data_IF_321672629683
#
_entry.id   IF_321672629683
#
_cell.length_a   1.000
_cell.length_b   1.000
_cell.length_c   1.000
_cell.angle_alpha   90.00
_cell.angle_beta   90.00
_cell.angle_gamma   90.00
#
_symmetry.space_group_name_H-M   'P 1'
#
loop_
_entity.id
_entity.type
_entity.pdbx_description
1 polymer ?
#
# COMPACT_ATOMS: atom_id res chain seq x y z
N UNK A 1 51.29 -24.91 -42.32
CA UNK A 1 51.19 -25.26 -43.98
C UNK A 1 50.03 -26.44 -44.36
N UNK A 2 49.22 -25.89 -45.17
CA UNK A 2 48.66 -27.09 -46.35
C UNK A 2 48.13 -28.30 -45.61
N UNK A 3 46.47 -28.35 -45.84
CA UNK A 3 45.46 -28.16 -47.12
C UNK A 3 44.43 -29.09 -47.28
N UNK A 4 43.51 -28.96 -47.42
CA UNK A 4 42.84 -29.86 -48.66
C UNK A 4 41.94 -31.48 -48.11
N UNK A 5 41.17 -31.96 -48.65
CA UNK A 5 39.73 -31.41 -48.98
C UNK A 5 38.92 -32.73 -49.05
N UNK A 6 37.63 -33.11 -48.93
CA UNK A 6 36.88 -33.52 -50.29
C UNK A 6 36.43 -34.67 -50.51
N UNK A 7 35.03 -35.00 -50.28
CA UNK A 7 34.41 -35.73 -51.14
C UNK A 7 33.74 -37.05 -51.29
N UNK A 8 32.94 -37.44 -50.58
CA UNK A 8 31.48 -38.11 -51.71
C UNK A 8 31.77 -39.25 -52.34
N UNK A 9 30.31 -40.23 -51.36
CA UNK A 9 29.99 -41.32 -52.44
C UNK A 9 28.43 -41.94 -52.26
N UNK A 10 27.43 -41.36 -52.90
CA UNK A 10 26.20 -42.31 -53.07
C UNK A 10 26.10 -43.31 -53.54
N UNK A 11 25.27 -44.05 -52.82
CA UNK A 11 24.50 -44.57 -54.41
C UNK A 11 23.48 -46.00 -53.08
N UNK A 12 22.40 -45.79 -53.51
CA UNK A 12 21.12 -46.29 -54.35
C UNK A 12 21.24 -48.18 -54.64
N UNK A 13 19.71 -48.36 -53.62
CA UNK A 13 19.26 -49.68 -54.69
C UNK A 13 17.28 -49.08 -54.21
N UNK A 14 16.80 -48.95 -55.74
CA UNK A 14 15.74 -48.99 -55.86
C UNK A 14 14.76 -50.30 -55.35
N UNK A 15 13.28 -50.40 -55.03
CA UNK A 15 12.34 -51.31 -55.60
C UNK A 15 10.98 -51.02 -54.42
N UNK A 16 9.89 -50.98 -54.90
CA UNK A 16 9.06 -50.96 -55.95
C UNK A 16 7.55 -50.54 -55.11
N UNK A 17 7.09 -49.67 -55.71
CA UNK A 17 5.52 -49.42 -55.94
C UNK A 17 4.48 -50.14 -55.28
N UNK A 18 4.12 -49.89 -54.23
CA UNK A 18 2.20 -49.89 -54.50
C UNK A 18 1.29 -49.34 -53.53
N UNK A 19 0.08 -48.82 -54.66
CA UNK A 19 -0.52 -47.68 -54.04
C UNK A 19 -1.52 -48.87 -53.06
N UNK A 20 -2.08 -47.90 -52.17
CA UNK A 20 -3.88 -48.22 -52.13
C UNK A 20 -3.88 -46.45 -50.81
N UNK A 21 -4.90 -45.29 -51.20
CA UNK A 21 -5.52 -44.35 -50.37
C UNK A 21 -5.32 -44.89 -48.74
N UNK A 22 -5.82 -43.70 -47.84
CA UNK A 22 -6.38 -43.18 -46.73
C UNK A 22 -5.96 -42.87 -45.57
N UNK A 23 -6.37 -42.02 -45.50
CA UNK A 23 -6.34 -41.62 -43.88
C UNK A 23 -5.82 -40.38 -43.29
N UNK A 24 -5.03 -39.33 -43.53
CA UNK A 24 -4.19 -38.55 -42.22
C UNK A 24 -4.96 -38.80 -40.68
N UNK A 25 -4.23 -38.85 -40.09
CA UNK A 25 -4.40 -38.62 -38.47
C UNK A 25 -3.07 -38.49 -37.92
N UNK A 26 -2.55 -37.29 -37.58
CA UNK A 26 -1.26 -37.26 -36.84
C UNK A 26 -1.43 -37.57 -35.67
N UNK A 27 -0.91 -38.45 -34.92
CA UNK A 27 -0.69 -38.39 -33.35
C UNK A 27 0.49 -37.49 -32.92
N UNK A 28 0.14 -36.52 -32.37
CA UNK A 28 0.86 -35.88 -31.45
C UNK A 28 1.26 -36.24 -30.20
N UNK A 29 2.55 -36.61 -29.70
CA UNK A 29 3.14 -36.87 -28.42
C UNK A 29 2.94 -37.08 -26.96
N UNK A 30 2.84 -37.52 -26.50
CA UNK A 30 2.32 -37.49 -24.73
C UNK A 30 3.89 -36.64 -24.01
N UNK A 31 3.82 -35.66 -23.15
CA UNK A 31 4.28 -35.58 -22.29
C UNK A 31 3.97 -35.36 -21.17
N UNK A 32 3.40 -35.77 -20.06
CA UNK A 32 3.18 -35.75 -18.54
C UNK A 32 4.40 -35.55 -17.95
N UNK A 33 4.16 -34.19 -16.96
CA UNK A 33 5.29 -33.84 -15.90
C UNK A 33 4.26 -33.29 -15.24
N UNK A 34 3.79 -34.28 -14.35
CA UNK A 34 3.12 -33.59 -12.75
C UNK A 34 4.37 -33.65 -11.59
N UNK A 35 4.58 -32.30 -10.94
CA UNK A 35 4.88 -32.32 -9.80
C UNK A 35 4.21 -31.51 -8.32
N UNK A 36 3.30 -32.20 -7.68
CA UNK A 36 2.86 -31.30 -6.01
C UNK A 36 1.14 -32.11 -6.53
N UNK A 37 0.62 -32.74 -5.62
CA UNK A 37 -1.01 -33.19 -5.65
C UNK A 37 -2.05 -32.42 -5.24
N UNK A 38 -3.18 -32.51 -5.79
CA UNK A 38 -4.04 -32.56 -5.28
C UNK A 38 -5.13 -33.48 -6.36
N UNK A 39 -6.21 -34.42 -6.50
CA UNK A 39 -6.97 -34.81 -7.24
C UNK A 39 -8.25 -33.97 -7.24
N UNK A 40 -8.63 -32.60 -7.79
CA UNK A 40 -9.15 -31.91 -7.85
C UNK A 40 -10.56 -32.35 -8.66
N UNK A 41 -11.45 -32.93 -8.80
CA UNK A 41 -12.67 -32.74 -9.44
C UNK A 41 -12.50 -31.43 -10.58
N UNK A 42 -12.19 -31.49 -11.59
CA UNK A 42 -12.16 -30.13 -12.65
C UNK A 42 -13.10 -30.72 -12.96
N UNK A 43 -14.38 -29.42 -12.62
CA UNK A 43 -15.74 -29.30 -12.81
C UNK A 43 -15.75 -28.61 -14.78
N UNK A 44 -15.53 -29.54 -15.45
CA UNK A 44 -15.41 -28.96 -16.69
C UNK A 44 -16.31 -27.50 -16.91
N UNK A 45 -15.81 -26.25 -17.55
CA UNK A 45 -16.90 -25.01 -17.72
C UNK A 45 -16.71 -25.01 -18.88
N UNK A 46 -18.11 -24.94 -18.99
CA UNK A 46 -18.94 -24.16 -20.65
C UNK A 46 -18.33 -23.86 -21.28
N UNK A 47 -18.47 -24.09 -22.95
CA UNK A 47 -17.94 -23.02 -23.89
C UNK A 47 -18.14 -21.71 -23.51
N UNK A 48 -17.29 -21.16 -23.79
CA UNK A 48 -18.12 -19.17 -23.60
C UNK A 48 -17.81 -19.08 -22.06
N UNK A 49 -16.98 -19.50 -20.92
CA UNK A 49 -17.10 -19.77 -19.75
C UNK A 49 -15.94 -19.18 -18.82
N UNK A 50 -14.63 -19.46 -19.85
CA UNK A 50 -13.31 -18.88 -19.64
C UNK A 50 -13.25 -17.66 -19.05
N UNK A 51 -11.85 -17.25 -18.17
CA UNK A 51 -11.02 -16.33 -17.58
C UNK A 51 -11.38 -15.71 -18.19
N UNK A 52 -10.88 -15.82 -19.82
CA UNK A 52 -11.23 -14.67 -19.97
C UNK A 52 -12.24 -14.11 -20.87
N UNK A 53 -13.65 -14.77 -21.11
CA UNK A 53 -14.68 -14.36 -21.32
C UNK A 53 -15.27 -13.86 -20.07
N UNK A 54 -15.04 -14.41 -18.72
CA UNK A 54 -15.20 -13.54 -17.77
C UNK A 54 -14.87 -12.10 -17.64
N UNK A 55 -13.30 -11.88 -18.16
CA UNK A 55 -13.26 -10.38 -17.94
C UNK A 55 -13.13 -9.95 -19.23
N UNK A 56 -14.02 -10.17 -20.41
CA UNK A 56 -14.86 -9.78 -21.89
C UNK A 56 -16.00 -9.20 -20.91
N UNK A 57 -16.60 -9.74 -20.26
CA UNK A 57 -18.16 -9.71 -19.43
C UNK A 57 -17.89 -8.43 -18.53
N UNK A 58 -16.40 -8.52 -17.60
CA UNK A 58 -16.86 -7.58 -16.71
C UNK A 58 -16.55 -5.96 -17.37
N UNK A 59 -15.96 -6.16 -18.85
CA UNK A 59 -16.17 -4.84 -19.54
C UNK A 59 -16.80 -4.24 -21.07
N UNK A 60 -18.01 -5.25 -20.93
CA UNK A 60 -18.52 -4.94 -21.49
C UNK A 60 -20.15 -3.52 -20.91
N UNK A 61 -19.73 -3.03 -19.98
CA UNK A 61 -20.47 -2.17 -19.54
C UNK A 61 -21.47 -2.53 -18.93
N UNK A 62 -22.39 -4.04 -18.81
CA UNK A 62 -23.13 -4.43 -17.74
C UNK A 62 -22.48 -4.30 -16.24
N UNK A 63 -23.77 -3.84 -15.62
CA UNK A 63 -23.96 -3.40 -14.43
C UNK A 63 -24.16 -5.14 -13.76
N UNK A 64 -22.52 -5.19 -13.08
CA UNK A 64 -22.58 -7.13 -12.84
C UNK A 64 -22.67 -6.50 -11.10
N UNK A 65 -22.60 -5.28 -10.19
CA UNK A 65 -23.15 -5.17 -9.06
C UNK A 65 -24.16 -5.29 -8.72
N UNK A 66 -25.49 -4.61 -9.65
CA UNK A 66 -26.53 -4.48 -9.54
C UNK A 66 -27.04 -3.17 -8.71
N UNK A 67 -26.08 -2.43 -8.41
CA UNK A 67 -26.20 -1.22 -7.86
C UNK A 67 -26.30 0.29 -8.57
N UNK A 68 -25.80 0.19 -9.96
CA UNK A 68 -25.82 1.14 -10.70
C UNK A 68 -24.62 2.00 -10.61
N UNK A 69 -23.60 1.37 -10.17
CA UNK A 69 -22.05 2.01 -9.38
C UNK A 69 -22.10 2.50 -7.83
N UNK A 70 -23.48 2.24 -7.69
CA UNK A 70 -23.23 2.81 -6.21
C UNK A 70 -23.04 1.78 -5.28
N UNK A 71 -22.13 2.21 -4.36
CA UNK A 71 -21.81 1.09 -2.91
C UNK A 71 -22.90 1.15 -1.47
N UNK A 72 -22.96 0.02 -1.65
CA UNK A 72 -24.31 0.08 -0.42
C UNK A 72 -24.11 -1.02 0.75
N UNK A 73 -23.56 -0.08 2.32
CA UNK A 73 -23.49 -1.11 3.34
C UNK A 73 -24.46 -1.92 3.67
N UNK A 74 -24.26 -3.41 3.52
CA UNK A 74 -25.43 -4.15 3.68
C UNK A 74 -25.26 -5.06 4.77
N UNK A 75 -26.21 -5.02 5.94
CA UNK A 75 -25.94 -5.99 7.20
C UNK A 75 -26.20 -7.60 6.75
N UNK A 76 -25.81 -8.27 7.48
CA UNK A 76 -26.03 -9.83 7.33
C UNK A 76 -27.08 -10.36 7.45
N UNK A 77 -28.10 -9.63 8.03
CA UNK A 77 -29.74 -9.98 8.06
C UNK A 77 -29.81 -9.08 6.17
N UNK A 78 -29.38 -8.77 5.60
CA UNK A 78 -29.79 -8.42 4.21
C UNK A 78 -28.93 -9.56 3.42
N UNK A 79 -27.99 -9.71 3.86
CA UNK A 79 -27.06 -10.77 2.76
C UNK A 79 -27.89 -11.85 2.89
N UNK A 80 -27.76 -12.27 3.99
CA UNK A 80 -28.90 -13.72 4.11
C UNK A 80 -30.22 -13.89 3.22
N UNK A 81 -30.60 -13.02 2.71
CA UNK A 81 -31.81 -13.01 1.80
C UNK A 81 -31.18 -13.38 0.39
N UNK A 82 -30.12 -13.16 -0.02
CA UNK A 82 -29.17 -13.33 -1.82
C UNK A 82 -28.81 -14.80 -1.47
N UNK A 83 -29.14 -15.50 -0.97
CA UNK A 83 -28.87 -17.06 -0.98
C UNK A 83 -29.10 -18.32 -1.75
N UNK A 84 -29.48 -17.62 -2.93
CA UNK A 84 -29.87 -18.63 -4.72
C UNK A 84 -29.04 -17.94 -5.19
N UNK A 85 -29.16 -19.38 -6.47
CA UNK A 85 -27.94 -19.20 -7.62
C UNK A 85 -28.39 -17.99 -8.58
N UNK A 86 -30.01 -17.55 -8.80
CA UNK A 86 -30.02 -16.21 -9.48
C UNK A 86 -30.04 -15.30 -8.48
N UNK A 87 -29.81 -14.92 -7.51
CA UNK A 87 -30.05 -13.98 -6.55
C UNK A 87 -28.56 -14.38 -5.46
N UNK A 88 -27.53 -13.87 -5.32
CA UNK A 88 -26.13 -14.72 -4.64
C UNK A 88 -25.11 -13.39 -4.68
N UNK A 89 -25.10 -13.68 -2.91
CA UNK A 89 -24.10 -12.40 -2.62
C UNK A 89 -23.44 -13.27 -1.54
N UNK A 90 -22.19 -12.81 -1.82
CA UNK A 90 -20.93 -13.42 -0.98
C UNK A 90 -20.44 -12.26 -0.42
N UNK A 91 -20.10 -12.41 1.34
CA UNK A 91 -19.12 -11.14 2.22
C UNK A 91 -17.64 -12.06 1.98
N UNK A 92 -16.23 -11.22 1.68
CA UNK A 92 -15.51 -11.64 1.77
C UNK A 92 -14.52 -10.93 2.52
N UNK A 93 -13.92 -11.02 3.11
CA UNK A 93 -12.77 -10.23 4.07
C UNK A 93 -13.86 -8.69 4.71
N UNK A 94 -14.79 -8.75 4.53
CA UNK A 94 -15.65 -7.61 5.31
C UNK A 94 -16.24 -6.77 3.55
N UNK A 95 -16.26 -7.33 2.61
CA UNK A 95 -16.62 -6.51 1.61
C UNK A 95 -18.36 -7.87 0.81
N UNK A 96 -18.95 -7.16 0.32
CA UNK A 96 -19.73 -7.79 -0.46
C UNK A 96 -20.42 -7.90 -1.82
N UNK A 97 -20.30 -9.03 -2.68
CA UNK A 97 -20.23 -8.98 -4.04
C UNK A 97 -21.20 -9.91 -4.34
N UNK A 98 -22.21 -9.39 -5.51
CA UNK A 98 -22.79 -10.32 -6.35
C UNK A 98 -22.32 -10.78 -7.47
N UNK A 99 -22.58 -12.47 -6.99
CA UNK A 99 -21.32 -13.17 -7.64
C UNK A 99 -22.52 -14.15 -8.52
N UNK A 100 -24.09 -13.66 -8.83
CA UNK A 100 -24.47 -14.34 -9.39
C UNK A 100 -23.98 -14.62 -10.94
N UNK A 101 -23.65 -13.32 -11.76
CA UNK A 101 -22.88 -13.72 -12.92
C UNK A 101 -21.89 -14.53 -12.93
N UNK A 102 -21.48 -14.64 -11.87
CA UNK A 102 -19.78 -15.03 -12.10
C UNK A 102 -20.42 -16.61 -11.56
N UNK A 103 -21.46 -17.38 -11.54
CA UNK A 103 -21.42 -18.73 -10.92
C UNK A 103 -21.01 -19.54 -12.00
N UNK A 104 -21.37 -19.32 -13.04
CA UNK A 104 -21.03 -20.19 -14.14
C UNK A 104 -19.31 -20.35 -15.27
N UNK A 105 -18.78 -19.12 -14.56
CA UNK A 105 -17.26 -18.79 -14.14
C UNK A 105 -16.66 -19.42 -13.37
N UNK A 106 -16.83 -19.81 -12.03
CA UNK A 106 -16.17 -20.50 -11.19
C UNK A 106 -15.50 -21.84 -11.43
N UNK A 107 -14.32 -22.14 -11.45
CA UNK A 107 -13.58 -23.13 -11.70
C UNK A 107 -13.87 -24.42 -10.96
N UNK A 108 -14.01 -24.17 -9.39
CA UNK A 108 -14.70 -24.93 -8.66
C UNK A 108 -16.12 -25.41 -9.24
N UNK A 109 -16.92 -24.82 -9.73
CA UNK A 109 -18.27 -25.20 -10.08
C UNK A 109 -19.32 -24.68 -9.11
N UNK A 110 -20.57 -24.21 -9.72
CA UNK A 110 -21.62 -23.72 -9.36
C UNK A 110 -21.72 -24.22 -7.67
N UNK A 111 -21.40 -25.71 -7.25
CA UNK A 111 -21.66 -26.04 -5.83
C UNK A 111 -21.03 -25.61 -5.27
N UNK A 112 -19.68 -25.33 -5.12
CA UNK A 112 -18.68 -24.90 -4.35
C UNK A 112 -18.58 -23.15 -3.96
N UNK A 113 -19.05 -22.50 -4.76
CA UNK A 113 -19.62 -21.72 -4.54
C UNK A 113 -20.39 -20.89 -4.06
N UNK A 114 -21.74 -22.33 -3.98
CA UNK A 114 -23.35 -21.75 -3.65
C UNK A 114 -23.39 -22.19 -1.61
N UNK A 115 -21.89 -22.42 -1.74
CA UNK A 115 -21.87 -23.33 0.14
C UNK A 115 -21.16 -21.91 0.94
N UNK A 116 -20.84 -20.92 0.37
CA UNK A 116 -20.57 -19.46 0.40
C UNK A 116 -21.71 -18.55 0.49
N UNK A 117 -22.63 -18.62 -0.83
CA UNK A 117 -23.33 -17.74 -0.60
C UNK A 117 -24.38 -17.14 0.26
N UNK A 118 -24.90 -15.83 0.33
CA UNK A 118 -25.64 -15.68 1.57
C UNK A 118 -24.67 -15.60 3.00
N UNK A 119 -23.61 -15.45 2.89
CA UNK A 119 -23.03 -15.64 4.24
C UNK A 119 -21.95 -14.94 4.29
N UNK A 120 -20.74 -14.98 5.22
CA UNK A 120 -19.41 -14.59 5.17
C UNK A 120 -18.44 -15.48 5.26
N UNK A 121 -18.11 -15.87 4.13
CA UNK A 121 -17.17 -16.82 3.67
C UNK A 121 -15.66 -16.46 3.50
N UNK A 122 -15.33 -15.42 4.35
CA UNK A 122 -13.78 -15.31 4.51
C UNK A 122 -13.30 -16.51 4.70
N UNK A 123 -13.85 -17.58 5.65
CA UNK A 123 -13.10 -18.54 6.32
C UNK A 123 -12.87 -19.40 5.10
N UNK A 124 -14.40 -19.87 4.47
CA UNK A 124 -14.26 -20.74 3.65
C UNK A 124 -13.46 -20.34 2.29
N UNK A 125 -13.26 -19.18 1.88
CA UNK A 125 -12.60 -18.89 0.84
C UNK A 125 -11.36 -18.97 0.94
N UNK A 126 -10.39 -18.85 2.68
CA UNK A 126 -9.46 -18.73 2.93
C UNK A 126 -8.72 -20.15 2.68
N UNK A 127 -9.67 -21.17 3.36
CA UNK A 127 -9.55 -22.70 3.76
C UNK A 127 -9.07 -23.08 1.81
N UNK A 128 -9.61 -22.96 0.81
CA UNK A 128 -9.58 -22.80 -0.25
C UNK A 128 -8.87 -22.27 -1.65
N UNK A 129 -9.06 -21.14 -1.20
CA UNK A 129 -8.59 -20.16 -1.59
C UNK A 129 -7.55 -18.98 -2.05
N UNK A 130 -6.74 -18.95 -0.77
CA UNK A 130 -5.99 -17.93 0.05
C UNK A 130 -5.02 -17.16 -0.64
N UNK A 131 -4.72 -17.98 -1.96
CA UNK A 131 -3.62 -17.52 -3.24
C UNK A 131 -4.55 -16.64 -4.41
N UNK A 132 -5.83 -17.02 -4.36
CA UNK A 132 -6.37 -16.27 -5.43
C UNK A 132 -6.81 -14.72 -5.06
N UNK A 133 -6.17 -14.28 -6.36
CA UNK A 133 -6.98 -12.89 -6.29
C UNK A 133 -8.55 -12.56 -6.95
N UNK A 134 -8.95 -12.59 -5.66
CA UNK A 134 -10.41 -12.49 -6.17
C UNK A 134 -10.91 -10.89 -6.36
N UNK A 135 -9.74 -10.38 -5.53
CA UNK A 135 -10.38 -8.63 -5.75
C UNK A 135 -10.38 -8.46 -7.39
N UNK A 136 -9.40 -8.82 -7.86
CA UNK A 136 -9.22 -8.29 -9.22
C UNK A 136 -10.43 -8.74 -9.89
N UNK A 137 -10.91 -10.58 -9.39
CA UNK A 137 -11.61 -11.17 -10.49
C UNK A 137 -13.29 -10.58 -10.16
N UNK A 138 -13.66 -10.25 -8.76
CA UNK A 138 -15.04 -9.61 -8.39
C UNK A 138 -15.04 -8.22 -8.29
N UNK A 139 -14.30 -7.90 -8.70
CA UNK A 139 -13.96 -5.62 -8.54
C UNK A 139 -15.68 -5.34 -9.39
N UNK A 140 -15.81 -5.77 -10.53
CA UNK A 140 -17.33 -5.28 -11.20
C UNK A 140 -18.32 -5.58 -10.22
N UNK A 141 -18.91 -7.01 -9.25
CA UNK A 141 -19.80 -7.50 -8.75
C UNK A 141 -19.76 -6.68 -6.94
N UNK A 142 -18.70 -5.81 -7.02
CA UNK A 142 -18.55 -5.39 -5.48
C UNK A 142 -19.90 -4.52 -5.35
N UNK A 143 -20.56 -4.68 -4.48
CA UNK A 143 -21.90 -4.14 -3.62
C UNK A 143 -21.39 -3.30 -2.57
N UNK A 144 -20.57 -3.76 -1.65
CA UNK A 144 -20.36 -2.62 -0.55
C UNK A 144 -19.61 -3.16 0.59
N UNK A 145 -19.56 -2.36 1.76
CA UNK A 145 -18.81 -3.04 3.24
C UNK A 145 -20.11 -3.67 3.76
N UNK A 146 -19.85 -4.78 4.47
CA UNK A 146 -20.50 -6.20 5.63
C UNK A 146 -20.71 -4.81 6.82
N UNK A 147 -21.72 -4.55 7.23
CA UNK A 147 -22.14 -3.76 8.31
C UNK A 147 -21.88 -4.75 9.57
N UNK A 148 -21.09 -4.74 10.62
CA UNK A 148 -21.20 -5.34 12.25
C UNK A 148 -21.77 -4.57 12.77
N UNK A 149 -23.01 -4.94 13.16
CA UNK A 149 -24.06 -4.60 14.15
C UNK A 149 -23.36 -5.32 15.77
N UNK A 150 -22.80 -4.36 16.04
CA UNK A 150 -21.98 -5.33 17.80
C UNK A 150 -23.51 -5.03 18.40
N UNK A 151 -24.21 -6.09 18.63
CA UNK A 151 -25.88 -5.75 19.89
C UNK A 151 -24.54 -6.75 21.37
N UNK A 152 -24.59 -5.16 21.82
CA UNK A 152 -23.78 -5.68 23.21
C UNK A 152 -25.00 -6.50 23.84
N UNK A 153 -24.67 -7.24 24.63
CA UNK A 153 -25.54 -7.50 25.57
C UNK A 153 -24.95 -7.08 26.81
N UNK A 154 -25.38 -6.55 28.06
CA UNK A 154 -24.90 -6.30 29.56
C UNK A 154 -24.34 -7.22 29.48
N UNK A 155 -24.40 -8.69 29.75
CA UNK A 155 -23.47 -10.08 30.49
C UNK A 155 -22.55 -10.20 29.67
N UNK A 156 -22.05 -9.99 28.35
CA UNK A 156 -21.07 -9.65 28.03
C UNK A 156 -19.45 -8.63 28.78
N UNK A 157 -20.05 -7.31 28.78
CA UNK A 157 -19.21 -6.59 29.44
C UNK A 157 -18.86 -6.99 30.65
N UNK A 158 -19.88 -7.37 31.80
CA UNK A 158 -19.08 -7.89 32.42
C UNK A 158 -18.30 -9.38 32.40
N UNK A 159 -18.52 -9.85 32.07
CA UNK A 159 -17.40 -11.09 31.92
C UNK A 159 -16.20 -10.55 30.58
N UNK A 160 -16.41 -9.70 30.11
CA UNK A 160 -15.18 -9.07 29.59
C UNK A 160 -14.30 -8.30 30.48
N UNK A 161 -15.01 -7.40 31.32
CA UNK A 161 -14.34 -6.90 32.41
C UNK A 161 -13.81 -7.49 33.42
N UNK A 162 -14.14 -9.14 33.40
CA UNK A 162 -13.43 -9.96 34.66
C UNK A 162 -11.95 -10.73 33.94
N UNK A 163 -12.51 -10.83 32.91
CA UNK A 163 -11.40 -11.28 31.36
C UNK A 163 -9.75 -10.26 31.59
N UNK A 164 -10.24 -9.14 31.14
CA UNK A 164 -9.60 -8.04 30.94
C UNK A 164 -8.86 -7.89 32.17
N UNK A 165 -9.15 -8.10 33.35
CA UNK A 165 -8.35 -8.16 34.65
C UNK A 165 -7.86 -8.93 34.99
N UNK A 166 -7.78 -10.19 34.78
CA UNK A 166 -7.10 -11.50 34.30
C UNK A 166 -6.07 -11.50 33.22
N UNK A 167 -6.16 -11.13 32.36
CA UNK A 167 -5.26 -10.75 30.71
C UNK A 167 -4.22 -9.99 31.43
N UNK A 168 -4.72 -9.06 32.12
CA UNK A 168 -3.97 -8.01 32.75
C UNK A 168 -2.60 -8.42 33.60
N UNK A 169 -3.21 -8.87 34.44
CA UNK A 169 -2.20 -9.76 35.61
C UNK A 169 -1.25 -11.14 34.66
N UNK A 170 -1.91 -11.99 33.93
CA UNK A 170 -1.00 -11.91 32.45
C UNK A 170 0.24 -11.47 31.61
N UNK A 171 -0.86 -10.68 31.56
CA UNK A 171 -0.35 -9.49 30.49
C UNK A 171 1.24 -8.91 31.28
N UNK A 172 1.34 -8.28 32.33
CA UNK A 172 2.82 -8.54 33.73
C UNK A 172 3.51 -9.46 33.49
N UNK A 173 3.25 -10.57 32.99
CA UNK A 173 4.60 -11.82 33.10
C UNK A 173 4.93 -12.41 31.74
N UNK A 174 4.21 -11.72 30.75
CA UNK A 174 4.55 -11.90 28.97
C UNK A 174 5.77 -11.43 29.23
N UNK A 175 6.89 -12.09 28.44
CA UNK A 175 8.44 -11.41 28.69
C UNK A 175 8.23 -10.23 27.35
N UNK A 176 8.37 -9.28 27.93
CA UNK A 176 8.62 -8.16 26.84
C UNK A 176 9.21 -7.98 25.79
N UNK A 177 7.99 -8.17 24.55
CA UNK A 177 9.26 -8.10 23.18
C UNK A 177 10.52 -7.05 23.26
N UNK A 178 11.41 -7.63 23.34
CA UNK A 178 13.04 -6.89 23.42
C UNK A 178 13.03 -6.14 21.89
N UNK A 179 12.44 -5.52 21.36
CA UNK A 179 12.88 -5.38 19.97
C UNK A 179 12.39 -3.94 19.62
N UNK A 180 11.69 -3.00 20.52
CA UNK A 180 10.91 -2.21 19.98
C UNK A 180 12.27 -0.67 20.95
N UNK A 181 12.95 0.26 19.58
CA UNK A 181 13.41 1.06 20.31
C UNK A 181 12.76 2.28 20.37
N UNK A 182 13.21 3.05 21.83
CA UNK A 182 12.55 4.24 22.24
C UNK A 182 13.21 5.08 21.61
N UNK A 183 12.04 6.04 20.97
CA UNK A 183 12.96 7.34 20.58
C UNK A 183 14.11 8.09 21.76
N UNK A 184 14.94 8.66 21.64
CA UNK A 184 15.63 9.62 22.40
C UNK A 184 15.62 11.30 22.07
N UNK A 185 15.21 12.07 23.19
CA UNK A 185 14.97 13.78 22.69
C UNK A 185 16.48 14.38 23.39
N UNK A 186 16.64 15.80 22.22
CA UNK A 186 17.99 16.32 23.17
C UNK A 186 16.95 17.59 22.43
N UNK A 187 17.57 18.95 23.18
CA UNK A 187 17.00 19.99 22.83
C UNK A 187 18.27 21.56 22.79
N UNK A 188 18.48 21.81 22.04
CA UNK A 188 19.35 23.34 22.63
C UNK A 188 18.67 24.39 22.10
N UNK A 189 19.18 25.61 22.49
CA UNK A 189 18.27 26.71 22.55
C UNK A 189 19.15 28.05 22.41
N UNK A 190 18.57 28.57 21.68
CA UNK A 190 19.33 30.15 21.40
C UNK A 190 18.19 31.01 21.90
N UNK A 191 18.42 32.85 21.63
CA UNK A 191 16.96 33.84 22.31
C UNK A 191 16.34 33.14 21.67
N UNK A 192 16.54 33.40 19.79
CA UNK A 192 14.99 33.38 18.79
C UNK A 192 15.06 32.43 18.52
N UNK A 193 15.52 30.79 18.37
CA UNK A 193 14.78 29.75 17.99
C UNK A 193 15.76 28.78 18.95
N UNK A 194 15.43 27.65 18.61
CA UNK A 194 15.48 26.18 19.30
C UNK A 194 15.71 25.17 18.32
N UNK A 195 16.72 24.35 18.90
CA UNK A 195 16.69 22.76 18.06
C UNK A 195 16.14 21.51 19.05
N UNK A 196 15.08 20.87 18.11
CA UNK A 196 14.69 19.85 18.87
C UNK A 196 15.66 18.73 17.73
N UNK A 197 16.22 17.66 18.91
CA UNK A 197 16.69 16.29 18.07
C UNK A 197 15.84 15.25 18.46
N UNK A 198 15.43 14.21 17.47
CA UNK A 198 15.23 13.21 17.59
C UNK A 198 16.14 11.95 17.32
N UNK A 199 16.53 10.93 18.10
CA UNK A 199 17.36 9.83 18.23
C UNK A 199 16.40 8.70 17.76
N UNK A 200 16.25 7.80 16.47
CA UNK A 200 15.47 6.78 16.01
C UNK A 200 16.48 5.87 15.53
N UNK A 201 18.06 5.23 16.40
CA UNK A 201 18.33 4.58 16.19
C UNK A 201 19.11 4.26 14.82
N UNK A 202 20.49 4.28 14.46
CA UNK A 202 21.58 4.23 12.97
C UNK A 202 20.49 3.39 12.05
N UNK A 203 20.29 4.10 10.87
CA UNK A 203 19.83 2.92 9.61
C UNK A 203 18.39 2.19 9.88
N UNK A 204 17.56 3.16 10.73
CA UNK A 204 16.34 2.79 11.09
C UNK A 204 15.22 2.47 10.38
N UNK A 205 15.50 3.98 9.13
CA UNK A 205 14.56 4.39 8.29
C UNK A 205 13.12 4.48 8.98
N UNK A 206 12.91 5.22 9.94
CA UNK A 206 11.68 5.41 10.32
C UNK A 206 10.69 6.98 9.84
N UNK A 207 8.98 6.85 9.57
CA UNK A 207 8.46 7.90 9.38
C UNK A 207 8.28 9.05 10.46
N UNK A 208 8.36 10.21 9.68
CA UNK A 208 7.50 11.22 10.96
C UNK A 208 6.41 11.83 9.97
N UNK A 209 5.47 12.23 10.87
CA UNK A 209 4.30 13.19 11.03
C UNK A 209 4.47 14.34 12.10
N UNK A 210 4.79 15.32 11.33
CA UNK A 210 4.94 16.79 12.12
C UNK A 210 3.78 17.35 12.19
N UNK A 211 3.33 18.05 13.21
CA UNK A 211 1.55 18.77 13.06
C UNK A 211 1.87 20.06 14.02
N UNK A 212 1.62 20.83 13.70
CA UNK A 212 1.30 22.06 14.75
C UNK A 212 -0.03 22.28 14.78
N UNK A 213 -0.60 22.14 16.17
CA UNK A 213 -1.57 21.89 16.61
C UNK A 213 -2.57 23.66 16.41
N UNK A 214 -3.51 23.72 16.94
CA UNK A 214 -4.55 25.02 17.34
C UNK A 214 -3.67 25.76 18.25
N UNK A 215 -2.84 25.38 18.82
CA UNK A 215 -2.33 26.32 20.16
C UNK A 215 -1.45 26.61 19.74
N UNK A 216 -0.54 27.93 20.24
CA UNK A 216 0.42 28.23 19.35
C UNK A 216 1.77 27.83 19.65
N UNK A 217 1.73 27.20 21.07
CA UNK A 217 3.53 26.53 21.48
C UNK A 217 2.60 24.59 21.38
N UNK A 218 1.75 24.65 20.87
CA UNK A 218 1.37 23.15 20.92
C UNK A 218 2.01 22.34 19.72
N UNK A 219 2.46 21.42 19.37
CA UNK A 219 3.23 20.63 18.67
C UNK A 219 3.29 18.78 18.68
N UNK A 220 2.73 18.43 17.81
CA UNK A 220 3.08 17.15 17.92
C UNK A 220 3.77 15.95 16.78
N UNK A 221 4.46 15.34 17.96
CA UNK A 221 5.32 14.52 16.44
C UNK A 221 5.39 13.35 16.58
N UNK A 222 4.48 12.30 15.29
CA UNK A 222 4.84 11.25 15.54
C UNK A 222 5.82 9.99 14.78
N UNK A 223 6.52 9.19 15.41
CA UNK A 223 7.56 8.55 15.32
C UNK A 223 6.83 7.23 14.74
N UNK A 224 7.19 6.77 12.70
CA UNK A 224 6.40 6.03 12.44
C UNK A 224 7.97 4.86 11.77
N UNK A 225 7.71 3.94 12.98
CA UNK A 225 8.39 2.45 12.83
C UNK A 225 7.72 1.05 11.72
N UNK A 226 8.32 0.16 11.67
CA UNK A 226 7.30 -1.02 11.16
C UNK A 226 6.65 -1.09 12.11
N UNK A 227 6.21 -1.62 13.26
CA UNK A 227 5.04 -2.05 13.96
C UNK A 227 4.12 -1.21 15.05
N UNK A 228 5.06 -0.37 14.82
CA UNK A 228 4.15 1.05 16.00
C UNK A 228 4.36 2.74 15.20
N UNK A 229 4.08 3.11 15.83
CA UNK A 229 3.58 4.87 16.29
C UNK A 229 3.75 5.17 17.55
N UNK A 230 5.02 6.26 17.78
CA UNK A 230 4.90 6.48 19.22
C UNK A 230 4.67 7.79 18.79
N UNK A 231 3.57 8.38 19.36
CA UNK A 231 2.92 9.75 19.04
C UNK A 231 3.47 10.44 20.27
N UNK A 232 4.34 11.51 20.03
CA UNK A 232 4.62 12.67 21.26
C UNK A 232 3.94 14.16 21.01
N UNK A 233 2.87 14.38 21.95
CA UNK A 233 2.18 15.82 22.21
C UNK A 233 2.92 16.58 23.19
N UNK A 234 3.63 17.68 22.63
CA UNK A 234 4.66 19.05 23.01
C UNK A 234 3.51 20.06 23.38
N UNK A 235 3.62 20.44 24.93
CA UNK A 235 2.92 21.50 24.94
C UNK A 235 4.36 22.44 25.36
N UNK A 236 4.56 22.88 24.02
CA UNK A 236 6.37 24.43 24.48
C UNK A 236 5.89 25.27 25.53
N UNK A 237 7.14 25.12 25.87
CA UNK A 237 6.95 27.11 26.76
C UNK A 237 6.54 27.38 26.67
N UNK A 238 6.71 28.09 25.03
CA UNK A 238 6.16 29.52 24.38
C UNK A 238 5.91 28.99 22.90
N UNK A 239 5.09 30.34 21.98
CA UNK A 239 4.59 30.14 20.91
C UNK A 239 5.98 30.04 19.73
N UNK A 240 5.61 29.38 18.83
CA UNK A 240 6.71 28.99 17.76
C UNK A 240 5.90 29.48 16.48
N UNK A 241 6.93 29.84 15.42
CA UNK A 241 6.68 30.45 14.10
C UNK A 241 6.70 28.44 13.24
N UNK A 242 5.37 28.44 12.40
CA UNK A 242 5.19 27.52 11.79
C UNK A 242 5.48 28.16 10.14
N UNK A 243 6.04 27.50 9.04
CA UNK A 243 7.17 26.27 8.80
C UNK A 243 7.90 26.16 9.93
N UNK A 244 8.87 25.00 10.31
CA UNK A 244 10.03 25.47 11.03
C UNK A 244 11.06 25.88 10.20
N UNK A 245 12.23 26.66 10.90
CA UNK A 245 13.18 27.69 10.02
C UNK A 245 14.11 25.98 9.14
N UNK A 246 14.48 24.79 10.17
CA UNK A 246 15.34 23.99 9.09
C UNK A 246 14.67 22.62 9.90
N UNK A 247 14.70 21.31 8.77
CA UNK A 247 13.90 20.34 8.86
C UNK A 247 15.46 19.53 8.29
N UNK A 248 16.07 18.87 8.96
CA UNK A 248 17.38 18.13 8.99
C UNK A 248 16.98 16.52 9.27
N UNK A 249 17.40 15.51 8.43
CA UNK A 249 17.89 14.09 8.70
C UNK A 249 18.68 13.12 8.34
N UNK A 250 19.49 13.04 9.15
CA UNK A 250 20.25 12.01 8.97
C UNK A 250 20.22 10.84 9.29
N UNK A 251 19.83 9.79 7.55
CA UNK A 251 19.05 8.25 7.71
C UNK A 251 20.42 7.39 8.49
N UNK A 252 21.65 7.65 8.10
CA UNK A 252 22.71 7.02 8.56
C UNK A 252 22.81 7.12 10.33
N UNK A 253 22.57 8.35 10.84
CA UNK A 253 23.15 8.21 11.77
C UNK A 253 21.30 8.13 13.07
N UNK A 254 20.18 8.24 12.24
CA UNK A 254 18.94 7.88 12.34
C UNK A 254 18.27 9.14 13.52
N UNK A 255 18.65 10.83 13.33
CA UNK A 255 18.81 12.07 13.74
C UNK A 255 18.05 13.04 12.97
N UNK A 256 16.72 12.73 13.33
CA UNK A 256 15.99 14.23 12.93
C UNK A 256 16.48 15.42 13.68
N UNK A 257 16.52 16.56 13.11
CA UNK A 257 16.97 17.95 13.81
C UNK A 257 15.80 18.65 13.12
N UNK A 258 14.64 19.59 13.94
CA UNK A 258 13.34 20.60 13.67
C UNK A 258 14.30 22.20 14.09
N UNK A 259 14.19 23.01 14.01
CA UNK A 259 14.86 24.22 14.32
C UNK A 259 13.96 25.38 14.19
N UNK A 260 13.34 25.74 15.13
CA UNK A 260 11.58 26.85 14.99
C UNK A 260 12.25 28.02 15.87
N UNK A 261 11.64 29.14 14.91
CA UNK A 261 11.91 30.11 15.70
C UNK A 261 10.72 29.91 16.64
N UNK A 262 10.94 30.81 17.99
CA UNK A 262 10.44 31.32 18.58
C UNK A 262 9.16 32.73 18.46
N UNK A 263 7.98 32.88 18.75
CA UNK A 263 7.01 34.02 18.91
C UNK A 263 8.03 34.83 19.31
N UNK A 264 7.40 36.75 18.66
CA UNK A 264 7.82 37.10 18.94
C UNK A 264 8.14 37.42 20.94
N UNK A 265 6.68 37.64 21.44
CA UNK A 265 6.09 37.54 22.44
C UNK A 265 7.09 36.40 23.52
N UNK A 266 8.17 35.67 22.99
CA UNK A 266 8.59 34.38 23.34
C UNK A 266 10.23 34.38 23.37
N UNK A 267 10.38 35.61 22.88
CA UNK A 267 12.04 35.66 22.29
C UNK A 267 13.34 35.86 24.25
N UNK A 268 13.16 34.85 24.36
CA UNK A 268 14.29 34.69 26.11
C UNK A 268 14.43 32.82 25.62
N UNK A 269 14.92 32.87 26.69
CA UNK A 269 16.13 31.79 26.73
C UNK A 269 14.46 31.03 28.24
N UNK A 270 14.13 30.31 27.41
CA UNK A 270 13.36 28.96 27.81
C UNK A 270 13.94 28.52 29.26
N UNK A 271 13.50 27.97 30.06
CA UNK A 271 14.12 26.87 31.32
C UNK A 271 13.73 25.58 31.12
N UNK A 272 12.79 25.47 29.98
CA UNK A 272 12.49 24.18 30.09
C UNK A 272 11.99 24.25 28.57
N UNK A 273 12.33 22.73 27.87
CA UNK A 273 11.54 22.78 26.15
C UNK A 273 9.20 22.78 26.47
N UNK A 274 9.17 22.21 27.58
CA UNK A 274 8.08 22.10 27.94
C UNK A 274 7.79 21.11 28.60
N UNK A 275 6.04 20.77 28.92
CA UNK A 275 5.70 19.34 28.99
C UNK A 275 5.49 18.48 27.70
N UNK A 276 5.77 16.97 27.99
CA UNK A 276 5.05 16.04 26.95
C UNK A 276 4.57 14.85 27.40
N UNK A 277 3.29 14.33 26.23
CA UNK A 277 2.85 13.17 26.74
C UNK A 277 3.44 12.40 25.57
N UNK A 278 3.47 10.84 25.58
CA UNK A 278 3.62 9.58 24.79
C UNK A 278 2.61 8.45 24.95
N UNK A 279 2.02 8.56 23.71
CA UNK A 279 0.93 7.51 23.33
C UNK A 279 1.47 6.55 22.34
N UNK A 280 1.98 5.07 22.80
CA UNK A 280 2.54 4.31 21.69
C UNK A 280 1.05 3.34 21.19
N UNK A 281 0.93 3.19 20.14
CA UNK A 281 0.30 2.52 18.94
C UNK A 281 0.82 1.58 18.59
N UNK A 282 0.20 0.43 18.53
CA UNK A 282 0.77 -1.07 18.05
C UNK A 282 0.01 -0.76 16.39
N UNK A 283 0.49 -0.71 15.25
CA UNK A 283 0.08 -0.86 13.83
C UNK A 283 -0.81 -2.35 13.61
N UNK A 284 -0.88 -2.67 14.37
CA UNK A 284 -1.42 -4.53 13.84
C UNK A 284 -3.13 -4.54 14.70
N UNK A 285 -3.24 -3.29 15.83
CA UNK A 285 -4.41 -3.03 16.58
C UNK A 285 -4.84 -1.50 15.69
N UNK A 286 -4.68 -1.11 14.42
CA UNK A 286 -4.77 -0.09 14.04
C UNK A 286 -5.76 -0.46 12.62
N UNK A 287 -7.02 -1.04 12.59
CA UNK A 287 -7.75 -1.21 11.73
C UNK A 287 -8.24 -0.23 10.16
N UNK A 288 -7.99 1.23 11.26
CA UNK A 288 -8.30 2.38 10.05
C UNK A 288 -6.99 2.47 10.01
N UNK A 289 -6.68 2.91 8.49
CA UNK A 289 -5.53 3.68 8.19
C UNK A 289 -5.65 5.17 8.34
N UNK A 290 -4.90 5.82 9.19
CA UNK A 290 -4.61 7.41 8.93
C UNK A 290 -4.50 7.90 8.13
N UNK A 291 -5.91 9.06 7.55
CA UNK A 291 -5.48 9.76 6.78
C UNK A 291 -5.25 10.91 6.67
N UNK A 292 -4.33 11.73 6.37
CA UNK A 292 -4.10 13.37 6.35
C UNK A 292 -4.79 14.34 5.79
N UNK A 293 -5.26 14.84 5.43
CA UNK A 293 -5.70 15.88 4.04
C UNK A 293 -4.04 16.99 3.43
N UNK A 294 -4.11 16.42 2.21
CA UNK A 294 -3.46 17.98 1.68
C UNK A 294 -4.04 18.53 0.22
N UNK A 295 -3.48 19.53 -0.51
CA UNK A 295 -3.84 20.62 -0.71
C UNK A 295 -3.08 20.31 -2.18
N UNK A 296 -3.78 20.51 -3.26
CA UNK A 296 -2.93 20.25 -4.41
C UNK A 296 -2.21 21.76 -4.69
N UNK A 297 -0.55 21.77 -5.13
CA UNK A 297 -0.55 23.09 -5.48
C UNK A 297 0.12 22.92 -6.79
N UNK A 298 0.56 21.80 -7.39
CA UNK A 298 0.92 21.73 -8.59
C UNK A 298 0.29 20.25 -9.05
N UNK A 299 -0.33 20.39 -10.58
CA UNK A 299 -0.71 19.03 -11.29
C UNK A 299 0.41 18.83 -12.92
N UNK A 300 1.04 18.91 -12.96
CA UNK A 300 1.35 19.42 -14.67
C UNK A 300 1.79 18.05 -14.91
N UNK A 301 1.58 18.07 -16.46
CA UNK A 301 2.00 17.05 -17.09
C UNK A 301 3.55 16.92 -17.70
N UNK A 302 4.57 16.28 -17.42
CA UNK A 302 5.88 16.71 -17.83
C UNK A 302 6.30 15.62 -19.12
N UNK A 303 5.60 14.90 -19.20
CA UNK A 303 6.00 13.90 -20.90
C UNK A 303 4.46 12.80 -21.16
N UNK A 304 4.31 12.83 -22.74
CA UNK A 304 3.25 12.04 -23.35
C UNK A 304 1.74 11.32 -21.94
N UNK A 305 2.33 11.16 -21.51
CA UNK A 305 1.58 9.96 -20.93
C UNK A 305 1.99 9.88 -18.43
N UNK A 306 2.92 11.58 -18.59
CA UNK A 306 2.77 11.53 -17.32
C UNK A 306 3.38 12.63 -16.27
N UNK A 307 2.73 13.20 -15.26
CA UNK A 307 2.55 14.17 -14.42
C UNK A 307 2.76 14.24 -12.91
N UNK A 308 3.52 15.24 -12.54
CA UNK A 308 4.06 15.78 -11.45
C UNK A 308 2.68 16.22 -10.78
N UNK A 309 2.71 15.60 -8.98
CA UNK A 309 1.35 15.68 -8.24
C UNK A 309 2.18 16.59 -7.46
N UNK A 310 2.20 17.68 -6.93
CA UNK A 310 2.90 18.51 -5.83
C UNK A 310 1.40 18.71 -4.86
N UNK A 311 1.67 18.07 -3.54
CA UNK A 311 0.74 18.06 -2.41
C UNK A 311 1.42 19.05 -0.81
N UNK A 312 0.44 19.47 -0.45
CA UNK A 312 1.13 20.68 1.17
C UNK A 312 0.17 20.54 1.84
N UNK A 313 0.55 20.42 3.08
CA UNK A 313 -0.11 20.66 3.94
C UNK A 313 0.40 22.08 4.64
N UNK A 314 -0.69 23.37 5.29
CA UNK A 314 -0.63 24.39 5.80
C UNK A 314 0.49 23.69 7.66
N UNK A 315 -0.08 22.72 8.21
CA UNK A 315 0.29 22.43 9.61
C UNK A 315 1.05 21.16 9.60
N UNK A 316 1.16 20.73 9.10
CA UNK A 316 1.42 19.25 8.76
C UNK A 316 2.83 18.87 7.75
N UNK A 317 3.91 18.11 8.00
CA UNK A 317 5.06 17.91 7.61
C UNK A 317 4.87 16.25 7.72
N UNK A 318 4.86 15.42 6.42
CA UNK A 318 4.71 14.20 6.10
C UNK A 318 6.58 13.56 5.36
N UNK A 319 7.07 12.99 6.51
CA UNK A 319 8.39 13.07 5.42
C UNK A 319 8.40 10.64 5.35
N UNK A 320 8.84 11.00 4.48
CA UNK A 320 8.44 9.44 4.11
C UNK A 320 9.85 8.58 4.47
N UNK A 321 9.44 7.86 4.89
CA UNK A 321 11.17 6.96 4.54
C UNK A 321 11.46 6.40 3.21
N UNK A 322 12.92 5.81 2.96
CA UNK A 322 13.49 5.96 1.86
C UNK A 322 13.06 4.62 1.26
N UNK A 323 12.34 4.65 0.17
CA UNK A 323 11.74 3.39 -0.63
C UNK A 323 10.23 2.93 0.31
N UNK A 324 9.83 3.83 0.94
CA UNK A 324 8.26 3.61 1.54
C UNK A 324 7.32 4.39 0.32
N UNK A 325 6.11 4.14 0.09
CA UNK A 325 4.48 4.60 -0.56
C UNK A 325 3.95 5.15 0.39
N UNK A 326 2.68 5.91 -0.15
CA UNK A 326 1.89 6.46 0.47
C UNK A 326 0.75 6.06 -0.39
N UNK A 327 -0.55 5.95 0.57
CA UNK A 327 -1.93 5.71 -0.34
C UNK A 327 -2.88 7.16 -0.31
N UNK A 328 -2.73 7.47 -1.78
CA UNK A 328 -3.68 8.91 -2.36
C UNK A 328 -5.16 8.12 -2.42
N UNK A 329 -6.19 8.99 -1.74
CA UNK A 329 -7.69 8.85 -2.02
C UNK A 329 -8.36 10.56 -2.30
N UNK A 330 -9.10 10.05 -3.22
CA UNK A 330 -10.01 11.33 -3.60
C UNK A 330 -10.96 10.98 -3.00
N UNK A 331 -11.79 12.39 -2.05
CA UNK A 331 -12.65 12.69 -1.45
C UNK A 331 -13.95 11.56 -1.06
N UNK A 332 -12.68 10.79 -0.35
CA UNK A 332 -13.27 9.35 0.94
C UNK A 332 -13.94 8.32 0.16
N UNK A 333 -13.65 8.38 -1.55
CA UNK A 333 -13.74 7.39 -2.19
C UNK A 333 -13.37 5.69 -1.68
N UNK A 334 -14.00 4.73 -1.63
CA UNK A 334 -13.23 3.51 -1.43
C UNK A 334 -11.73 3.02 -2.46
N UNK A 335 -11.41 3.92 -3.18
CA UNK A 335 -10.38 3.50 -3.92
C UNK A 335 -9.35 4.66 -3.94
N UNK A 336 -8.36 3.73 -3.32
CA UNK A 336 -6.88 4.40 -3.16
C UNK A 336 -6.07 3.42 -3.96
N UNK A 337 -4.62 4.36 -4.35
CA UNK A 337 -3.47 4.05 -4.94
C UNK A 337 -2.33 4.76 -4.22
N UNK A 338 -1.87 3.03 -4.53
CA UNK A 338 0.04 3.67 -3.77
C UNK A 338 0.86 4.39 -4.46
N UNK A 339 1.52 5.60 -4.13
CA UNK A 339 2.38 5.76 -4.93
C UNK A 339 3.71 6.56 -4.18
N UNK A 340 5.04 6.41 -4.71
CA UNK A 340 5.99 6.32 -4.19
C UNK A 340 6.82 8.30 -4.16
N UNK A 341 6.66 8.75 -2.95
CA UNK A 341 7.40 10.10 -2.88
C UNK A 341 8.50 10.25 -3.49
N UNK A 342 9.01 10.88 -4.42
CA UNK A 342 10.29 11.60 -4.83
C UNK A 342 10.82 12.92 -4.26
N UNK A 343 12.37 12.84 -4.14
CA UNK A 343 12.68 14.30 -4.21
C UNK A 343 12.89 15.23 -4.80
N UNK A 344 12.40 16.67 -4.20
CA UNK A 344 11.83 17.42 -5.10
C UNK A 344 12.78 17.84 -6.19
N UNK A 345 14.14 17.65 -6.03
CA UNK A 345 15.14 17.90 -7.13
C UNK A 345 14.66 17.06 -8.57
N UNK A 346 13.87 16.37 -8.88
CA UNK A 346 13.42 15.52 -9.65
C UNK A 346 11.76 15.95 -10.52
N UNK A 347 11.87 16.60 -9.89
CA UNK A 347 10.67 17.99 -10.49
C UNK A 347 10.88 19.10 -11.35
N UNK A 348 10.09 19.29 -12.80
CA UNK A 348 10.16 20.06 -13.41
C UNK A 348 9.86 21.20 -12.61
N UNK A 349 8.43 21.67 -11.78
CA UNK A 349 8.55 22.56 -11.26
C UNK A 349 9.20 22.86 -9.53
N UNK A 350 9.84 23.83 -9.46
CA UNK A 350 10.63 24.41 -8.64
C UNK A 350 10.07 25.01 -7.86
N UNK A 351 8.99 25.67 -7.87
CA UNK A 351 8.10 27.06 -6.91
C UNK A 351 7.49 26.37 -6.00
N UNK A 352 7.39 27.09 -4.77
CA UNK A 352 6.79 26.79 -3.67
C UNK A 352 7.05 25.13 -2.89
N UNK A 353 8.43 24.73 -3.54
CA UNK A 353 8.57 23.54 -2.39
C UNK A 353 9.00 23.91 -1.46
N UNK A 354 8.75 23.06 -0.54
CA UNK A 354 9.31 22.82 0.89
C UNK A 354 8.97 21.55 1.54
N UNK A 355 9.40 21.61 2.72
CA UNK A 355 9.51 20.46 3.86
C UNK A 355 8.41 19.89 4.35
N UNK A 356 7.09 20.57 3.88
CA UNK A 356 5.95 20.34 3.75
C UNK A 356 4.73 19.89 2.95
N UNK A 357 5.68 19.71 1.20
CA UNK A 357 5.63 19.40 0.31
C UNK A 357 5.53 17.57 0.21
N UNK A 358 4.72 16.91 -0.14
CA UNK A 358 4.93 15.61 -0.75
C UNK A 358 4.54 15.56 -2.46
N UNK A 359 5.85 14.75 -3.26
CA UNK A 359 6.06 14.98 -4.21
C UNK A 359 6.08 13.60 -4.98
N UNK A 360 5.10 13.96 -6.34
CA UNK A 360 5.12 12.27 -7.05
C UNK A 360 5.07 12.32 -8.53
N UNK A 361 5.17 11.49 -9.08
CA UNK A 361 5.09 11.00 -10.88
C UNK A 361 4.60 9.94 -10.54
N UNK A 362 3.39 10.39 -11.58
CA UNK A 362 2.34 9.34 -11.74
C UNK A 362 2.14 9.42 -13.37
N UNK A 363 2.27 7.90 -13.59
CA UNK A 363 1.60 7.53 -14.81
C UNK A 363 0.76 7.94 -14.96
N UNK A 364 -0.30 8.13 -16.03
CA UNK A 364 -1.59 8.20 -16.83
C UNK A 364 -1.84 7.03 -16.90
N UNK A 365 -2.56 6.31 -16.63
CA UNK A 365 -2.96 5.50 -17.71
C UNK A 365 -4.86 5.71 -18.46
N UNK A 366 -4.77 5.45 -19.50
CA UNK A 366 -5.64 6.05 -20.61
C UNK A 366 -7.15 4.57 -20.36
N UNK A 367 -7.15 3.97 -19.86
CA UNK A 367 -7.98 3.00 -19.79
C UNK A 367 -9.46 4.09 -18.87
N UNK A 368 -10.32 4.38 -19.17
CA UNK A 368 -11.72 5.06 -19.05
C UNK A 368 -11.63 5.20 -17.78
N UNK A 369 -11.82 5.99 -16.71
CA UNK A 369 -12.01 6.16 -15.37
C UNK A 369 -11.19 6.20 -14.43
N UNK A 370 -9.62 5.42 -15.06
CA UNK A 370 -8.44 4.56 -14.16
C UNK A 370 -8.14 5.89 -13.04
N UNK A 371 -7.92 5.50 -11.69
CA UNK A 371 -7.68 6.10 -10.61
C UNK A 371 -6.53 7.57 -10.80
N UNK A 372 -5.35 7.21 -11.56
CA UNK A 372 -4.36 8.15 -12.48
C UNK A 372 -4.94 9.22 -13.15
N UNK A 373 -5.86 8.72 -14.09
CA UNK A 373 -6.53 9.37 -15.00
C UNK A 373 -7.26 10.45 -14.45
N UNK A 374 -8.31 10.24 -13.34
CA UNK A 374 -8.83 10.91 -12.49
C UNK A 374 -8.24 12.07 -11.57
N UNK A 375 -7.28 11.32 -11.16
CA UNK A 375 -5.96 11.88 -10.35
C UNK A 375 -5.43 13.32 -10.91
N UNK A 376 -4.54 13.02 -11.92
CA UNK A 376 -4.61 14.25 -13.20
C UNK A 376 -5.15 14.95 -13.80
N UNK A 377 -6.91 15.33 -13.26
CA UNK A 377 -8.16 16.47 -13.32
C UNK A 377 -8.17 16.81 -12.59
N UNK A 378 -7.57 16.63 -11.44
CA UNK A 378 -7.78 17.58 -10.06
C UNK A 378 -7.26 18.86 -10.23
N UNK A 379 -7.82 19.91 -9.57
CA UNK A 379 -7.37 20.99 -10.23
C UNK A 379 -6.13 21.25 -8.45
N UNK A 380 -5.74 22.57 -8.95
CA UNK A 380 -5.09 23.04 -8.06
C UNK A 380 -6.10 23.61 -6.82
N UNK A 381 -5.11 23.55 -5.30
CA UNK A 381 -6.25 23.62 -4.78
C UNK A 381 -7.40 22.93 -3.69
N UNK A 382 -7.70 21.47 -4.51
CA UNK A 382 -8.51 20.51 -4.58
C UNK A 382 -7.62 19.69 -3.35
N UNK A 383 -8.05 19.21 -2.22
CA UNK A 383 -8.32 18.39 -1.37
C UNK A 383 -7.41 16.90 -1.80
N UNK A 384 -6.67 16.03 -1.23
CA UNK A 384 -6.90 14.75 -1.62
C UNK A 384 -6.50 14.00 0.18
N UNK A 385 -6.32 12.96 0.05
CA UNK A 385 -6.15 12.30 1.51
C UNK A 385 -4.96 11.76 1.36
N UNK A 386 -4.26 11.78 1.79
CA UNK A 386 -2.61 11.01 2.03
C UNK A 386 -2.44 10.16 3.38
N UNK A 387 -2.21 8.78 3.08
CA UNK A 387 -2.33 7.66 4.60
C UNK A 387 -0.77 7.70 5.00
N UNK A 388 -0.40 7.46 6.06
CA UNK A 388 0.73 7.29 6.90
C UNK A 388 1.57 6.20 6.01
N UNK A 389 3.09 6.69 5.76
CA UNK A 389 3.91 6.06 4.62
C UNK A 389 3.85 4.12 5.18
N UNK A 390 3.49 3.86 3.94
CA UNK A 390 3.51 1.76 4.30
C UNK A 390 4.70 1.46 3.47
N UNK A 391 5.52 0.42 3.67
CA UNK A 391 6.70 -0.53 3.16
C UNK A 391 7.79 -1.09 4.25
N UNK A 392 8.46 -2.00 4.03
CA UNK A 392 9.37 -2.45 4.93
C UNK A 392 11.13 -2.14 4.77
N UNK A 393 11.00 -1.62 3.79
CA UNK A 393 12.88 -0.93 3.03
C UNK A 393 13.44 -1.07 3.99
N UNK A 394 14.84 -1.44 4.20
CA UNK A 394 15.52 -1.24 5.15
C UNK A 394 17.09 -0.81 4.59
N UNK A 395 17.50 -0.18 5.58
CA UNK A 395 18.41 0.65 4.82
C UNK A 395 20.03 -0.17 5.77
N UNK A 396 19.81 -0.65 6.41
CA UNK A 396 20.78 -1.06 7.19
C UNK A 396 21.83 -2.53 6.28
N UNK A 397 20.74 -3.21 5.49
CA UNK A 397 21.41 -4.14 4.64
C UNK A 397 22.34 -3.51 3.54
N UNK A 398 21.88 -2.21 3.31
CA UNK A 398 22.58 -1.50 1.99
C UNK A 398 24.36 -0.97 2.26
N UNK A 399 24.25 -0.96 3.86
CA UNK A 399 25.48 -0.74 4.25
C UNK A 399 26.62 -1.78 4.06
N UNK A 400 26.40 -2.87 3.55
CA UNK A 400 27.66 -4.33 3.72
C UNK A 400 27.86 -4.22 1.74
N UNK A 401 27.01 -3.11 0.91
CA UNK A 401 27.12 -3.84 -0.43
C UNK A 401 28.16 -1.89 -0.89
N UNK A 402 28.55 -2.37 -1.49
CA UNK A 402 29.13 -1.05 -2.80
C UNK A 402 28.73 -1.12 -3.77
N UNK A 403 28.12 -1.79 -4.84
CA UNK A 403 27.82 -1.81 -6.01
C UNK A 403 26.19 -1.95 -5.88
N UNK A 404 25.44 -1.28 -6.45
CA UNK A 404 23.73 -1.44 -6.55
C UNK A 404 23.44 -1.48 -7.88
N UNK A 405 22.84 -2.23 -8.27
CA UNK A 405 22.10 -2.46 -9.69
C UNK A 405 20.72 -2.23 -9.30
N UNK A 406 20.49 -1.32 -10.09
CA UNK A 406 18.58 -1.11 -10.43
C UNK A 406 17.85 -1.43 -11.86
N UNK A 407 16.76 -2.24 -11.22
CA UNK A 407 16.22 -2.40 -12.36
C UNK A 407 15.13 -2.48 -12.38
N UNK A 408 14.59 -1.11 -13.16
CA UNK A 408 13.37 -0.29 -13.13
C UNK A 408 12.71 -0.50 -14.28
N UNK A 409 11.04 -0.36 -14.59
CA UNK A 409 10.41 -0.73 -15.90
C UNK A 409 8.86 0.85 -15.78
N UNK A 410 9.24 1.79 -16.45
CA UNK A 410 8.07 2.82 -16.65
C UNK A 410 8.85 3.35 -14.67
N UNK A 411 7.10 3.32 -14.27
CA UNK A 411 7.00 4.09 -12.99
C UNK A 411 7.78 3.39 -12.18
N UNK A 412 8.08 2.08 -12.10
CA UNK A 412 8.95 1.61 -11.05
C UNK A 412 10.47 2.24 -10.87
N UNK A 413 10.72 2.89 -11.23
CA UNK A 413 11.73 4.01 -10.90
C UNK A 413 11.39 5.03 -10.04
N UNK A 414 10.65 5.17 -9.53
CA UNK A 414 10.32 6.32 -8.20
C UNK A 414 10.59 5.81 -7.17
N UNK A 415 10.87 4.74 -6.78
CA UNK A 415 11.33 4.28 -5.31
C UNK A 415 12.95 4.65 -5.40
N UNK A 416 13.74 4.47 -6.51
CA UNK A 416 15.14 4.52 -6.47
C UNK A 416 15.59 5.80 -6.34
N UNK A 417 14.64 6.85 -6.78
CA UNK A 417 14.95 8.09 -6.36
C UNK A 417 15.74 8.68 -5.38
N UNK A 418 14.58 8.24 -3.91
CA UNK A 418 15.08 8.40 -3.18
C UNK A 418 16.49 7.60 -2.50
N UNK A 419 16.38 6.15 -2.88
CA UNK A 419 17.69 5.25 -2.38
C UNK A 419 18.79 5.69 -3.12
N UNK A 420 18.67 6.35 -4.52
CA UNK A 420 19.74 6.71 -4.99
C UNK A 420 20.75 8.09 -3.91
N UNK A 421 19.67 8.99 -3.90
CA UNK A 421 19.85 10.12 -2.92
C UNK A 421 20.49 9.72 -1.48
N UNK A 422 20.02 8.45 -0.92
CA UNK A 422 20.35 7.87 0.55
C UNK A 422 22.03 7.49 -0.02
N UNK A 423 22.37 6.86 -0.71
CA UNK A 423 23.62 6.36 -0.94
C UNK A 423 24.65 7.13 -1.61
N UNK A 424 24.24 8.61 -2.31
CA UNK A 424 25.21 9.12 -2.59
C UNK A 424 25.68 10.28 -1.09
N UNK A 425 24.37 10.39 -0.60
CA UNK A 425 25.20 11.49 0.66
C UNK A 425 25.46 10.18 1.68
N UNK A 426 25.73 8.79 1.31
CA UNK A 426 26.29 8.11 2.75
C UNK A 426 27.83 8.43 3.13
N UNK A 427 28.37 8.70 4.18
CA UNK A 427 29.42 8.60 4.39
C UNK A 427 29.93 7.20 4.96
N UNK A 428 29.81 6.08 5.02
CA UNK A 428 30.02 4.63 4.97
C UNK A 428 30.35 4.21 3.58
N UNK A 429 31.46 3.32 3.29
CA UNK A 429 31.76 2.54 2.14
C UNK A 429 32.01 4.12 1.05
N UNK A 430 32.21 5.32 1.54
CA UNK A 430 33.16 6.05 0.40
C UNK A 430 34.31 5.91 0.05
N UNK A 431 34.35 5.52 -1.54
CA UNK A 431 35.95 5.79 -1.86
C UNK A 431 36.86 6.61 -1.22
#
# INVERSE_FOLDING_TARGET
MNTTSTDDSNSFIKSSLQTDADGFKSQKSTSSGSATGNLRNKCALKPGHSLMDWIRLGNSGEDLSGTQGRLIPISMEELSKHNSRNDAWIAIRGIVYNVTRYMDFHPGGIDELMRGVGKDSTQLFNEIHAWVNYQQLLNKCCIGPLKKIVKVQPDLIKRLEVQISLKENELLQLPKLKFEMEPRFDWIQKLNDFTLYVYTKQFYNPGFLIKKLHGANQLEIWILTEATIHQFHYELHGGIQWPPKNLKISTESGKLELTFWKSEQHRELWRSLGTHNVKTLFKSSCEEEIFVDFQIINNQQFNHNSYELVLQNKHVILITPVGYHVSIGLNWEMFKKDYTPVPAKYLTCTENLNFSTINLLIKKYTISQSFSSRLSEQKEGACLQVSLPKGNFKLLPLTKHRNFCFLAAGSGLTPFFGIIEHLLKRQTNRM
#
